data_IF_491293752961
#
_entry.id   IF_491293752961
#
_cell.length_a   1.000
_cell.length_b   1.000
_cell.length_c   1.000
_cell.angle_alpha   90.00
_cell.angle_beta   90.00
_cell.angle_gamma   90.00
#
_symmetry.space_group_name_H-M   'P 1'
#
loop_
_entity.id
_entity.type
_entity.pdbx_description
1 polymer ?
#
# COMPACT_ATOMS: atom_id res chain seq x y z
N UNK A 1 -78.33 30.49 8.42
CA UNK A 1 -77.95 29.19 8.57
C UNK A 1 -76.60 28.41 7.48
N UNK A 2 -75.45 29.70 6.67
CA UNK A 2 -74.73 29.08 5.79
C UNK A 2 -73.28 29.23 6.68
N UNK A 3 -72.99 30.17 6.98
CA UNK A 3 -71.59 30.52 7.85
C UNK A 3 -70.92 29.81 8.54
N UNK A 4 -71.45 28.26 8.89
CA UNK A 4 -71.40 27.12 9.84
C UNK A 4 -70.72 26.10 8.83
N UNK A 5 -71.01 26.12 7.80
CA UNK A 5 -70.32 24.93 7.09
C UNK A 5 -69.11 25.37 6.25
N UNK A 6 -68.86 26.48 6.19
CA UNK A 6 -67.53 27.37 5.71
C UNK A 6 -66.58 27.10 6.46
N UNK A 7 -66.55 27.25 8.13
CA UNK A 7 -65.78 27.30 8.67
C UNK A 7 -65.31 26.16 9.31
N UNK A 8 -65.98 24.66 9.58
CA UNK A 8 -66.09 23.53 9.30
C UNK A 8 -65.04 22.95 8.23
N UNK A 9 -65.27 23.26 7.12
CA UNK A 9 -64.64 22.62 5.76
C UNK A 9 -62.86 23.20 5.50
N UNK A 10 -62.99 24.59 6.20
CA UNK A 10 -61.47 25.32 6.43
C UNK A 10 -60.87 24.46 7.41
N UNK A 11 -61.27 24.10 8.55
CA UNK A 11 -60.65 23.22 9.59
C UNK A 11 -60.77 21.85 9.26
N UNK A 12 -60.99 21.37 8.28
CA UNK A 12 -60.77 20.01 7.67
C UNK A 12 -59.67 20.06 7.01
N UNK A 13 -59.32 20.87 5.80
CA UNK A 13 -58.37 21.25 5.35
C UNK A 13 -57.19 21.36 5.54
N UNK A 14 -57.31 22.68 6.84
CA UNK A 14 -56.22 22.91 7.94
C UNK A 14 -55.81 21.90 8.57
N UNK A 15 -56.24 20.74 8.91
CA UNK A 15 -55.85 19.41 9.42
C UNK A 15 -55.57 18.47 8.51
N UNK A 16 -55.56 18.63 7.61
CA UNK A 16 -55.12 17.78 6.17
C UNK A 16 -53.68 18.32 5.93
N UNK A 17 -53.63 19.33 5.66
CA UNK A 17 -51.88 19.89 5.48
C UNK A 17 -51.36 20.48 6.43
N UNK A 18 -51.75 20.46 7.99
CA UNK A 18 -51.10 19.96 9.23
C UNK A 18 -50.33 19.23 9.34
N UNK A 19 -51.37 17.69 9.15
CA UNK A 19 -50.77 16.11 8.62
C UNK A 19 -50.12 15.58 7.91
N UNK A 20 -50.27 16.26 6.54
CA UNK A 20 -48.86 16.73 5.60
C UNK A 20 -47.76 17.46 6.04
N UNK A 21 -47.78 18.06 6.59
CA UNK A 21 -46.09 19.12 6.87
C UNK A 21 -45.84 18.27 8.26
N UNK A 22 -46.47 17.78 9.09
CA UNK A 22 -45.67 16.75 9.95
C UNK A 22 -45.16 15.34 9.23
N UNK A 23 -45.88 14.89 8.38
CA UNK A 23 -45.36 13.37 7.71
C UNK A 23 -44.33 14.17 7.02
N UNK A 24 -44.19 15.11 6.14
CA UNK A 24 -42.88 15.23 5.14
C UNK A 24 -42.03 15.68 5.88
N UNK A 25 -42.18 16.61 7.35
CA UNK A 25 -41.06 16.66 8.71
C UNK A 25 -40.81 15.65 8.99
N UNK A 26 -41.48 14.43 9.04
CA UNK A 26 -40.75 13.01 9.77
C UNK A 26 -40.35 12.16 8.70
N UNK A 27 -40.62 12.72 7.70
CA UNK A 27 -39.52 11.82 6.53
C UNK A 27 -38.41 12.60 5.96
N UNK A 28 -38.57 13.66 6.06
CA UNK A 28 -37.03 14.88 6.26
C UNK A 28 -36.19 14.77 7.55
N UNK A 29 -36.94 14.40 8.83
CA UNK A 29 -36.16 14.03 10.08
C UNK A 29 -35.72 12.47 10.03
N UNK A 30 -36.58 11.40 9.13
CA UNK A 30 -35.74 10.38 8.98
C UNK A 30 -35.10 10.27 8.21
N UNK A 31 -34.68 10.87 6.72
CA UNK A 31 -33.81 11.24 6.49
C UNK A 31 -32.56 11.68 6.38
N UNK A 32 -32.99 13.10 7.37
CA UNK A 32 -31.22 13.30 8.32
C UNK A 32 -30.54 12.29 9.35
N UNK A 33 -31.36 11.58 10.26
CA UNK A 33 -30.95 10.71 10.63
C UNK A 33 -30.52 9.41 10.15
N UNK A 34 -30.38 8.73 9.12
CA UNK A 34 -30.38 7.81 8.01
C UNK A 34 -28.85 8.42 7.41
N UNK A 35 -29.09 9.44 7.25
CA UNK A 35 -27.66 10.11 6.34
C UNK A 35 -26.82 10.56 7.73
N UNK A 36 -26.78 10.79 8.91
CA UNK A 36 -26.20 10.73 10.07
C UNK A 36 -25.63 10.01 10.44
N UNK A 37 -26.50 8.73 10.46
CA UNK A 37 -25.96 7.21 10.72
C UNK A 37 -25.23 6.37 9.48
N UNK A 38 -24.83 6.87 8.69
CA UNK A 38 -23.86 6.73 7.25
C UNK A 38 -22.58 6.86 8.26
N UNK A 39 -21.77 6.45 9.13
CA UNK A 39 -20.64 6.34 9.48
C UNK A 39 -20.07 6.51 8.64
N UNK A 40 -19.10 8.08 8.47
CA UNK A 40 -17.94 8.04 7.47
C UNK A 40 -16.91 6.46 7.06
N UNK A 41 -17.55 5.77 5.81
CA UNK A 41 -16.86 4.68 5.55
C UNK A 41 -15.22 5.39 5.49
N UNK A 42 -14.18 4.46 6.23
CA UNK A 42 -12.82 4.69 6.39
C UNK A 42 -12.57 4.74 4.80
N UNK A 43 -12.48 5.62 4.13
CA UNK A 43 -11.50 5.35 2.47
C UNK A 43 -10.56 4.81 2.73
N UNK A 44 -10.58 3.08 2.04
CA UNK A 44 -9.30 2.38 2.50
C UNK A 44 -8.05 3.43 2.28
N UNK A 45 -7.44 3.45 2.87
CA UNK A 45 -6.02 4.22 2.70
C UNK A 45 -5.50 3.50 1.12
N UNK A 46 -5.23 4.45 0.03
CA UNK A 46 -4.33 4.35 -0.95
C UNK A 46 -3.04 3.96 -1.17
N UNK A 47 -2.51 4.12 0.33
CA UNK A 47 -1.10 4.05 0.40
C UNK A 47 -0.56 2.97 -0.44
N UNK A 48 0.68 2.67 -0.55
CA UNK A 48 1.70 1.67 -1.04
C UNK A 48 2.84 1.75 0.04
N UNK A 49 3.65 -0.01 0.53
CA UNK A 49 4.58 0.04 1.26
C UNK A 49 5.90 0.84 0.40
N UNK A 50 5.99 1.33 -0.62
CA UNK A 50 6.52 1.74 -1.70
C UNK A 50 7.11 3.40 -0.56
N UNK A 51 6.59 3.28 -0.11
CA UNK A 51 6.02 4.92 0.98
C UNK A 51 7.53 4.92 1.90
N UNK A 52 7.57 3.33 2.28
CA UNK A 52 9.14 3.59 3.18
C UNK A 52 10.03 4.15 2.68
N UNK A 53 10.31 4.15 1.13
CA UNK A 53 11.39 4.78 0.56
C UNK A 53 11.42 6.66 0.78
N UNK A 54 10.33 6.87 0.65
CA UNK A 54 10.22 8.55 0.86
C UNK A 54 10.08 9.09 1.93
N UNK A 55 8.98 8.75 3.20
CA UNK A 55 8.81 8.83 4.63
C UNK A 55 9.65 7.81 5.66
N UNK A 56 9.62 6.55 5.10
CA UNK A 56 9.78 5.84 6.15
C UNK A 56 11.17 5.44 6.37
N UNK A 57 11.88 6.17 5.79
CA UNK A 57 13.74 6.09 6.05
C UNK A 57 13.88 6.59 7.62
N UNK A 58 13.51 8.15 7.89
CA UNK A 58 13.76 8.69 9.43
C UNK A 58 13.22 7.74 10.54
N UNK A 59 12.02 7.13 10.35
CA UNK A 59 11.36 6.22 11.07
C UNK A 59 12.28 5.61 11.32
N UNK A 60 12.87 4.52 10.84
CA UNK A 60 13.70 3.26 11.12
C UNK A 60 15.53 4.12 11.35
N UNK A 61 15.69 4.68 10.57
CA UNK A 61 17.18 5.55 11.20
C UNK A 61 16.85 6.27 12.66
N UNK A 62 15.67 6.76 12.80
CA UNK A 62 15.85 7.47 14.10
C UNK A 62 14.24 6.96 15.29
N UNK A 63 14.61 5.60 15.26
CA UNK A 63 13.37 4.71 16.33
C UNK A 63 13.09 5.53 17.59
N UNK A 64 13.68 5.83 18.19
CA UNK A 64 13.87 6.91 19.72
C UNK A 64 13.06 8.36 19.18
N UNK A 65 12.73 9.01 17.95
CA UNK A 65 11.78 9.60 17.47
C UNK A 65 10.08 9.31 17.76
N UNK A 66 9.60 8.15 17.40
CA UNK A 66 8.32 7.39 16.65
C UNK A 66 8.07 6.54 18.21
N UNK A 67 8.60 5.92 19.32
CA UNK A 67 7.98 5.30 20.24
C UNK A 67 7.72 6.85 21.25
N UNK A 68 6.26 6.64 20.52
CA UNK A 68 4.94 7.66 21.55
C UNK A 68 4.02 6.74 21.60
N UNK A 69 4.47 5.77 22.71
CA UNK A 69 3.15 4.61 23.37
C UNK A 69 3.55 3.46 23.25
N UNK A 70 2.29 3.13 23.37
CA UNK A 70 2.29 1.32 23.46
C UNK A 70 1.68 0.27 22.32
N UNK A 71 1.62 1.79 21.01
CA UNK A 71 1.42 1.29 19.82
C UNK A 71 3.05 0.36 18.75
N UNK A 72 2.41 -0.46 18.26
CA UNK A 72 3.48 -1.17 18.17
C UNK A 72 3.47 -0.37 16.59
N UNK A 73 5.09 0.16 16.25
CA UNK A 73 5.82 1.19 15.06
C UNK A 73 5.48 0.56 14.00
N UNK A 74 4.86 -0.26 13.59
CA UNK A 74 4.59 -1.21 12.62
C UNK A 74 3.00 -1.05 11.72
N UNK A 75 2.01 -0.57 12.72
CA UNK A 75 0.73 -0.48 12.74
C UNK A 75 0.84 1.19 11.89
N UNK A 76 2.18 2.06 12.78
CA UNK A 76 1.71 3.09 12.58
C UNK A 76 2.54 4.00 11.00
N UNK A 77 2.87 2.77 10.24
CA UNK A 77 3.69 3.46 9.04
C UNK A 77 2.24 3.09 7.91
N UNK A 78 2.33 4.33 7.23
CA UNK A 78 1.32 4.71 6.27
C UNK A 78 1.86 3.95 5.07
N UNK A 79 0.31 3.11 4.36
CA UNK A 79 1.19 2.37 3.36
C UNK A 79 0.82 0.86 3.62
N UNK A 80 1.10 0.42 4.51
CA UNK A 80 1.20 -1.25 4.77
C UNK A 80 0.12 -1.58 4.73
N UNK A 81 -0.08 -2.91 4.02
CA UNK A 81 -0.88 -3.76 4.27
C UNK A 81 -1.20 -4.67 5.55
N UNK A 82 -2.51 -5.11 5.95
CA UNK A 82 -2.26 -6.16 7.29
C UNK A 82 -1.57 -6.92 7.26
N UNK A 83 -1.20 -7.79 6.07
CA UNK A 83 -0.24 -9.19 5.74
C UNK A 83 0.86 -8.12 6.12
N UNK A 84 1.27 -6.95 5.60
CA UNK A 84 2.54 -5.94 5.60
C UNK A 84 3.34 -6.17 6.75
N UNK A 85 1.90 -5.34 7.82
CA UNK A 85 2.33 -5.09 8.85
C UNK A 85 2.29 -6.13 10.18
N UNK A 86 1.87 -7.31 9.71
CA UNK A 86 2.43 -8.64 10.72
C UNK A 86 3.66 -8.88 10.11
N UNK A 87 4.38 -8.92 8.43
CA UNK A 87 5.57 -9.39 8.84
C UNK A 87 6.85 -8.02 9.22
N UNK A 88 6.25 -6.97 9.01
CA UNK A 88 7.08 -5.96 9.26
C UNK A 88 7.27 -6.09 11.37
N UNK A 89 6.49 -6.59 12.02
CA UNK A 89 6.47 -7.22 13.22
C UNK A 89 7.18 -7.71 13.60
N UNK A 90 7.46 -8.92 12.89
CA UNK A 90 8.80 -10.22 12.62
C UNK A 90 9.60 -10.20 11.94
N UNK A 91 9.58 -8.69 11.14
CA UNK A 91 10.91 -8.59 10.39
C UNK A 91 11.47 -7.43 10.86
N UNK A 92 11.19 -6.77 12.06
CA UNK A 92 11.60 -5.35 12.04
C UNK A 92 13.20 -4.70 11.88
N UNK A 93 14.19 -5.30 11.84
CA UNK A 93 15.23 -5.13 11.53
C UNK A 93 15.76 -5.24 9.60
N UNK A 94 14.28 -5.82 9.07
CA UNK A 94 14.46 -5.97 7.77
C UNK A 94 13.71 -4.46 7.49
N UNK A 95 13.23 -3.99 7.50
CA UNK A 95 12.28 -2.41 7.14
C UNK A 95 13.00 -1.38 6.97
N UNK A 96 13.79 -1.57 7.78
CA UNK A 96 15.04 -0.24 7.51
C UNK A 96 15.36 -0.15 5.59
N UNK A 97 15.66 -1.83 5.73
CA UNK A 97 16.82 -2.41 4.27
C UNK A 97 14.98 -2.21 2.82
N UNK A 98 13.97 -2.81 3.68
CA UNK A 98 13.18 -2.16 2.93
C UNK A 98 13.18 -1.23 2.26
N UNK A 99 12.88 0.51 3.34
CA UNK A 99 12.63 1.58 2.81
C UNK A 99 13.95 1.93 1.97
N UNK A 100 15.29 1.56 2.19
CA UNK A 100 16.80 2.27 1.12
C UNK A 100 16.30 1.47 0.28
N UNK A 101 15.95 0.04 0.02
CA UNK A 101 15.23 -0.29 -1.05
C UNK A 101 14.47 0.00 -2.46
N UNK A 102 13.37 0.22 -1.56
CA UNK A 102 11.82 1.32 -2.34
C UNK A 102 13.02 2.45 -2.78
N UNK A 103 13.38 3.23 -1.62
CA UNK A 103 14.22 4.74 -2.36
C UNK A 103 14.89 4.29 -3.47
N UNK A 104 16.11 3.30 -3.55
CA UNK A 104 16.71 3.12 -4.43
C UNK A 104 15.74 2.61 -5.87
N UNK A 105 14.89 1.80 -5.77
CA UNK A 105 13.72 1.75 -7.02
C UNK A 105 13.10 3.08 -7.77
N UNK A 106 12.43 4.12 -6.55
CA UNK A 106 12.22 5.00 -7.14
C UNK A 106 13.16 6.18 -7.49
N UNK A 107 14.11 5.89 -7.05
CA UNK A 107 15.75 6.94 -8.08
C UNK A 107 16.08 6.71 -9.06
N UNK A 108 15.94 4.79 -9.20
CA UNK A 108 16.55 4.69 -10.52
C UNK A 108 15.13 4.36 -10.98
N UNK A 109 13.82 4.95 -10.86
CA UNK A 109 12.27 5.45 -11.99
C UNK A 109 12.97 6.42 -12.52
N UNK A 110 12.45 7.38 -11.39
CA UNK A 110 12.92 8.62 -11.79
C UNK A 110 14.16 8.78 -13.06
N UNK A 111 15.61 8.37 -12.39
CA UNK A 111 16.38 8.52 -13.73
C UNK A 111 16.11 8.20 -14.98
N UNK A 112 15.58 6.27 -14.96
CA UNK A 112 15.10 5.72 -16.33
C UNK A 112 14.24 6.49 -16.97
N UNK A 113 13.09 7.34 -16.67
CA UNK A 113 11.97 8.29 -17.09
C UNK A 113 12.27 9.63 -17.22
N UNK A 114 13.30 10.12 -16.69
CA UNK A 114 13.83 11.20 -16.79
C UNK A 114 13.73 12.78 -17.92
N UNK A 115 13.23 12.07 -18.87
CA UNK A 115 13.11 12.47 -20.08
C UNK A 115 11.70 12.18 -21.06
N UNK A 116 11.19 11.44 -19.93
CA UNK A 116 9.32 11.03 -20.59
C UNK A 116 8.29 12.25 -19.97
N UNK A 117 7.24 11.84 -20.34
CA UNK A 117 6.17 12.82 -19.86
C UNK A 117 5.31 12.19 -19.17
N UNK A 118 5.32 10.68 -18.19
CA UNK A 118 5.53 10.47 -16.88
C UNK A 118 7.26 10.45 -16.73
N UNK A 119 7.31 11.00 -15.49
CA UNK A 119 9.19 11.58 -14.98
C UNK A 119 9.22 10.58 -13.80
N UNK A 120 8.21 9.57 -13.34
CA UNK A 120 8.49 8.53 -12.15
C UNK A 120 8.33 9.54 -10.89
N UNK A 121 7.85 10.98 -11.05
CA UNK A 121 7.85 11.97 -9.82
C UNK A 121 7.21 11.33 -8.88
N UNK A 122 7.60 11.43 -7.53
CA UNK A 122 7.01 11.63 -6.17
C UNK A 122 5.73 12.54 -5.93
N UNK A 123 4.55 12.39 -5.33
CA UNK A 123 3.64 12.70 -4.72
C UNK A 123 3.69 13.21 -3.25
N UNK A 124 3.37 13.76 -2.42
CA UNK A 124 3.68 13.85 -0.46
C UNK A 124 2.20 13.29 -0.66
N UNK A 125 2.22 11.88 -0.52
CA UNK A 125 0.70 11.25 -0.07
C UNK A 125 1.96 9.15 -0.06
N UNK A 126 0.50 8.65 0.50
CA UNK A 126 1.11 7.03 0.98
C UNK A 126 1.51 6.18 0.02
N UNK A 127 0.62 7.03 -1.30
CA UNK A 127 0.92 6.49 -2.78
C UNK A 127 1.64 6.46 -3.24
N UNK A 128 3.37 7.27 -2.99
CA UNK A 128 4.28 7.49 -3.99
C UNK A 128 4.37 7.88 -5.49
N UNK A 129 3.33 7.75 -6.24
CA UNK A 129 3.37 7.65 -7.68
C UNK A 129 1.93 8.08 -8.00
N UNK A 130 0.80 8.28 -7.18
CA UNK A 130 -0.32 8.67 -7.06
C UNK A 130 -0.99 7.58 -7.97
N UNK A 131 -2.32 8.15 -9.21
CA UNK A 131 -3.29 6.80 -9.56
C UNK A 131 -2.35 5.93 -10.58
N UNK A 132 -0.98 6.42 -10.96
CA UNK A 132 -0.18 5.41 -11.51
C UNK A 132 -0.80 4.16 -11.62
N UNK A 133 0.09 3.51 -10.31
CA UNK A 133 -0.44 2.38 -9.55
C UNK A 133 -1.34 1.91 -9.37
N UNK A 134 -2.63 2.76 -9.54
CA UNK A 134 -4.45 1.62 -9.46
C UNK A 134 -4.46 1.39 -10.68
N UNK A 135 -3.76 1.73 -11.86
CA UNK A 135 -4.02 1.84 -13.28
C UNK A 135 -3.42 0.24 -13.58
N UNK A 136 -3.58 -0.14 -14.79
CA UNK A 136 -2.96 -1.76 -15.66
C UNK A 136 -1.96 -1.09 -16.61
N UNK A 137 -1.14 -0.13 -16.27
CA UNK A 137 0.01 0.53 -17.22
C UNK A 137 1.38 0.15 -17.36
N UNK A 138 1.79 0.46 -18.36
CA UNK A 138 3.62 -0.08 -18.45
C UNK A 138 4.25 0.57 -17.57
N UNK A 139 4.06 1.68 -17.41
CA UNK A 139 4.58 2.81 -16.31
C UNK A 139 4.63 1.62 -14.96
N UNK A 140 3.20 1.56 -14.53
CA UNK A 140 2.72 1.11 -13.16
C UNK A 140 3.66 -0.06 -13.35
N UNK A 141 3.99 -1.04 -14.11
CA UNK A 141 4.58 -2.53 -14.50
C UNK A 141 6.10 -2.54 -14.14
N UNK A 142 6.58 -1.46 -14.79
CA UNK A 142 8.07 -0.88 -14.93
C UNK A 142 8.01 -0.16 -13.11
N UNK A 143 7.21 0.26 -12.17
CA UNK A 143 7.18 0.79 -11.14
C UNK A 143 7.24 -0.29 -10.16
N UNK A 144 6.34 -1.62 -10.42
CA UNK A 144 6.43 -2.52 -9.16
C UNK A 144 7.61 -3.26 -9.16
N UNK A 145 8.09 -3.69 -10.91
CA UNK A 145 9.37 -4.16 -10.55
C UNK A 145 10.56 -4.07 -10.03
N UNK A 146 10.93 -2.20 -10.86
CA UNK A 146 12.40 -1.68 -9.95
C UNK A 146 11.96 -1.68 -8.65
N UNK A 147 11.05 -1.30 -8.03
CA UNK A 147 11.18 -1.56 -6.26
C UNK A 147 10.92 -2.63 -5.70
N UNK A 148 10.50 -3.72 -6.43
CA UNK A 148 10.69 -5.34 -5.97
C UNK A 148 12.17 -5.60 -6.10
N UNK A 149 13.00 -4.97 -7.35
CA UNK A 149 14.69 -5.03 -7.62
C UNK A 149 15.34 -4.83 -6.74
N UNK A 150 14.30 -3.62 -6.06
CA UNK A 150 15.50 -2.46 -4.97
C UNK A 150 15.24 -2.93 -3.58
N UNK A 151 13.83 -3.72 -3.11
CA UNK A 151 14.14 -4.57 -1.99
C UNK A 151 15.59 -5.80 -2.03
N UNK A 152 15.01 -6.57 -3.17
CA UNK A 152 16.35 -7.31 -3.41
C UNK A 152 17.80 -7.51 -3.24
N UNK A 153 17.99 -6.47 -3.72
CA UNK A 153 19.37 -5.56 -3.70
C UNK A 153 19.67 -5.19 -2.47
N UNK A 154 18.64 -4.21 -1.94
CA UNK A 154 19.11 -3.77 -0.37
C UNK A 154 19.26 -4.72 0.95
N UNK A 155 18.43 -5.51 0.60
CA UNK A 155 18.14 -7.14 1.53
C UNK A 155 19.31 -7.66 1.35
N UNK A 156 19.75 -8.31 0.52
CA UNK A 156 20.71 -9.37 -0.20
C UNK A 156 21.99 -8.58 0.21
N UNK A 157 22.57 -7.20 0.20
CA UNK A 157 23.55 -6.39 0.78
C UNK A 157 23.45 -6.47 1.88
N UNK A 158 22.43 -6.35 2.60
CA UNK A 158 22.54 -6.11 4.46
C UNK A 158 23.06 -7.29 4.91
N UNK A 159 22.35 -8.39 4.30
CA UNK A 159 23.04 -10.13 4.56
C UNK A 159 24.92 -10.14 4.47
N UNK A 160 25.18 -9.50 2.79
CA UNK A 160 26.15 -9.98 3.15
C UNK A 160 27.24 -8.77 4.03
N UNK A 161 26.32 -7.69 4.25
CA UNK A 161 27.26 -7.04 5.30
C UNK A 161 27.15 -7.07 6.89
N UNK A 162 26.45 -8.47 7.14
CA UNK A 162 26.43 -8.92 8.97
C UNK A 162 24.90 -7.74 9.16
N UNK A 163 24.46 -6.99 8.91
CA UNK A 163 23.62 -6.19 8.75
C UNK A 163 22.20 -6.30 9.65
N UNK A 164 22.07 -8.26 8.58
CA UNK A 164 21.00 -8.79 9.44
C UNK A 164 21.16 -9.92 10.06
N UNK A 165 20.56 -10.45 11.41
CA UNK A 165 20.59 -11.62 11.94
C UNK A 165 20.22 -12.94 11.46
N UNK A 166 19.25 -12.82 10.53
CA UNK A 166 18.49 -13.41 9.56
C UNK A 166 19.22 -14.06 9.01
N UNK A 167 20.22 -13.63 8.38
CA UNK A 167 21.05 -14.21 7.49
C UNK A 167 22.25 -13.75 7.52
N UNK A 168 23.26 -14.50 6.24
CA UNK A 168 24.69 -13.79 6.33
C UNK A 168 25.42 -14.33 4.72
N UNK A 169 26.35 -14.33 4.78
CA UNK A 169 26.92 -14.26 3.01
C UNK A 169 26.06 -15.35 2.02
N UNK A 170 26.37 -14.85 0.87
CA UNK A 170 25.71 -16.13 -0.16
C UNK A 170 26.32 -17.42 0.16
N UNK A 171 25.57 -18.49 0.01
CA UNK A 171 25.64 -20.18 -0.29
C UNK A 171 26.18 -20.76 -1.51
N UNK A 172 26.05 -19.38 -2.97
CA UNK A 172 26.14 -19.73 -3.74
C UNK A 172 27.37 -20.51 -4.22
N UNK A 173 27.41 -22.08 -5.05
CA UNK A 173 28.48 -22.67 -5.56
C UNK A 173 29.12 -22.06 -6.64
N UNK A 174 30.77 -22.29 -6.56
CA UNK A 174 31.31 -21.69 -7.44
C UNK A 174 30.61 -21.76 -8.84
N UNK A 175 30.83 -20.80 -9.48
CA UNK A 175 30.01 -20.84 -11.30
C UNK A 175 30.91 -21.68 -11.64
N UNK A 176 30.28 -22.73 -12.84
CA UNK A 176 30.60 -23.72 -13.63
C UNK A 176 31.63 -22.96 -14.86
N UNK A 177 31.39 -22.05 -15.12
CA UNK A 177 31.97 -21.51 -16.45
C UNK A 177 33.16 -20.36 -15.87
N UNK A 178 33.54 -20.51 -14.26
CA UNK A 178 34.65 -19.28 -13.84
C UNK A 178 35.74 -20.08 -14.16
N UNK A 179 37.28 -19.97 -14.52
CA UNK A 179 38.33 -20.37 -14.69
C UNK A 179 38.78 -20.86 -13.58
N UNK A 180 39.28 -22.05 -13.88
CA UNK A 180 39.84 -23.38 -12.88
C UNK A 180 40.96 -22.74 -11.98
N UNK A 181 41.74 -21.58 -12.60
CA UNK A 181 42.70 -21.17 -12.12
C UNK A 181 42.24 -19.79 -10.90
N UNK A 182 41.23 -19.47 -11.35
CA UNK A 182 40.79 -18.65 -10.23
C UNK A 182 40.47 -19.20 -9.19
N UNK A 183 40.35 -18.37 -8.00
CA UNK A 183 39.87 -18.85 -6.82
C UNK A 183 38.59 -18.39 -6.38
N UNK A 184 37.28 -19.22 -6.06
CA UNK A 184 36.10 -18.76 -5.49
C UNK A 184 36.25 -18.94 -4.55
N UNK A 185 35.49 -17.44 -3.72
CA UNK A 185 35.65 -17.02 -2.63
C UNK A 185 34.99 -15.65 -2.14
N UNK A 186 35.53 -15.09 -0.71
CA UNK A 186 34.49 -14.06 -0.31
C UNK A 186 32.84 -13.72 0.16
N UNK A 187 32.59 -12.42 0.79
CA UNK A 187 31.26 -12.89 0.97
C UNK A 187 30.78 -12.08 0.09
N UNK A 188 29.90 -12.94 -1.15
CA UNK A 188 28.56 -12.47 -1.60
C UNK A 188 27.33 -12.06 -0.91
N UNK A 189 26.39 -11.23 -2.10
CA UNK A 189 25.34 -10.95 -1.49
C UNK A 189 24.19 -12.04 -1.76
N UNK A 190 23.77 -12.30 -0.41
CA UNK A 190 22.50 -13.32 -0.70
C UNK A 190 21.19 -13.28 -0.87
N UNK A 191 21.41 -13.36 -2.54
CA UNK A 191 20.96 -13.20 -3.41
C UNK A 191 19.27 -13.54 -3.19
N UNK A 192 19.37 -15.39 -2.96
CA UNK A 192 18.47 -15.98 -2.70
C UNK A 192 17.51 -15.52 -1.37
N UNK A 193 18.28 -15.63 -0.33
CA UNK A 193 17.48 -14.49 0.52
C UNK A 193 16.22 -13.74 0.25
N UNK A 194 17.11 -12.53 -0.12
CA UNK A 194 16.72 -11.25 -0.30
C UNK A 194 15.27 -11.72 -1.53
N UNK A 195 15.63 -12.45 -2.22
CA UNK A 195 14.44 -12.77 -2.93
C UNK A 195 13.60 -13.27 -2.28
N UNK A 196 13.88 -14.59 -1.76
CA UNK A 196 12.44 -14.66 -0.15
C UNK A 196 11.72 -13.92 0.08
N UNK A 197 12.46 -13.65 1.16
CA UNK A 197 11.87 -12.49 2.02
C UNK A 197 10.69 -11.25 1.16
N UNK A 198 11.37 -10.76 -0.02
CA UNK A 198 10.65 -9.52 -0.87
C UNK A 198 9.64 -10.33 -1.39
N UNK A 199 9.89 -11.61 -1.94
CA UNK A 199 8.30 -12.38 -2.38
C UNK A 199 7.57 -12.14 -0.94
N UNK A 200 7.82 -12.69 -0.36
CA UNK A 200 6.92 -12.54 1.49
C UNK A 200 6.62 -11.51 1.56
N UNK A 201 7.35 -10.48 1.35
CA UNK A 201 6.83 -9.41 1.67
C UNK A 201 5.94 -8.22 1.01
N UNK A 202 6.55 -8.35 -0.29
CA UNK A 202 5.32 -7.42 -1.42
C UNK A 202 4.53 -8.23 -2.03
N UNK A 203 4.43 -9.33 -2.17
CA UNK A 203 3.39 -9.72 -2.90
C UNK A 203 1.99 -10.24 -2.15
N UNK A 204 2.04 -10.45 -0.08
CA UNK A 204 1.30 -10.75 0.66
C UNK A 204 -0.09 -9.80 0.38
N UNK A 205 0.32 -8.26 0.12
CA UNK A 205 -1.00 -7.22 -0.02
C UNK A 205 -2.11 -7.87 -1.49
N UNK A 206 -1.29 -8.30 -2.35
CA UNK A 206 -1.96 -8.60 -3.53
C UNK A 206 -2.58 -10.18 -3.56
N UNK A 207 -2.04 -10.48 -2.19
CA UNK A 207 -2.79 -12.14 -2.09
C UNK A 207 -3.40 -12.24 -0.74
N UNK A 208 -3.92 -11.30 -0.09
CA UNK A 208 -4.61 -10.82 1.05
C UNK A 208 -6.08 -10.98 0.54
N UNK A 209 -6.26 -10.40 -0.17
CA UNK A 209 -7.36 -10.28 -0.59
C UNK A 209 -8.19 -10.78 -1.52
N UNK A 210 -9.34 -11.83 -1.82
CA UNK A 210 -9.92 -12.33 -2.52
C UNK A 210 -10.79 -11.81 -3.63
N UNK A 211 -10.70 -11.89 -5.00
CA UNK A 211 -10.93 -10.99 -5.80
C UNK A 211 -12.34 -12.19 -6.86
N UNK A 212 -13.34 -11.77 -7.19
CA UNK A 212 -13.90 -12.67 -7.89
C UNK A 212 -12.98 -13.12 -9.05
N UNK A 213 -13.06 -14.37 -9.41
CA UNK A 213 -12.72 -14.89 -10.85
C UNK A 213 -13.28 -14.54 -12.35
N UNK A 214 -12.09 -13.53 -12.52
CA UNK A 214 -12.37 -12.65 -14.29
C UNK A 214 -12.29 -11.29 -13.59
N UNK A 215 -12.10 -10.83 -12.67
CA UNK A 215 -12.83 -9.62 -12.29
C UNK A 215 -11.09 -8.57 -13.07
N UNK A 216 -11.86 -6.91 -13.01
CA UNK A 216 -10.91 -6.53 -13.34
C UNK A 216 -10.25 -6.17 -12.20
N UNK A 217 -10.22 -6.07 -10.93
CA UNK A 217 -8.96 -6.61 -9.86
C UNK A 217 -8.56 -7.82 -9.28
N UNK A 218 -9.04 -8.66 -9.97
CA UNK A 218 -8.01 -10.14 -10.07
C UNK A 218 -6.77 -9.78 -11.00
N UNK A 219 -7.02 -9.24 -11.99
CA UNK A 219 -6.44 -9.01 -13.27
C UNK A 219 -4.99 -8.17 -12.78
N UNK A 220 -5.58 -7.13 -12.06
CA UNK A 220 -4.59 -6.39 -11.71
C UNK A 220 -3.86 -7.23 -10.62
N UNK A 221 -4.38 -7.41 -9.61
CA UNK A 221 -3.26 -8.34 -8.38
C UNK A 221 -2.48 -9.25 -9.23
N UNK A 222 -3.05 -10.12 -10.31
CA UNK A 222 -1.89 -11.07 -10.82
C UNK A 222 -0.90 -10.40 -11.76
N UNK A 223 -1.25 -9.18 -12.58
CA UNK A 223 0.12 -7.79 -13.40
C UNK A 223 0.91 -7.56 -12.25
N UNK A 224 0.36 -7.72 -11.31
CA UNK A 224 0.92 -6.31 -10.00
C UNK A 224 2.20 -7.73 -9.29
N UNK A 225 1.76 -9.25 -9.23
CA UNK A 225 2.65 -10.32 -8.62
C UNK A 225 3.37 -10.40 -9.54
N UNK A 226 3.01 -10.32 -11.37
CA UNK A 226 3.72 -10.99 -12.34
C UNK A 226 4.89 -10.20 -12.52
N UNK A 227 4.37 -8.43 -12.27
CA UNK A 227 5.52 -7.62 -12.26
C UNK A 227 6.68 -7.60 -11.30
N UNK A 228 6.27 -7.59 -10.10
CA UNK A 228 6.54 -7.96 -8.96
C UNK A 228 8.20 -9.21 -8.56
N UNK A 229 7.57 -9.83 -9.68
CA UNK A 229 8.21 -11.19 -9.84
C UNK A 229 9.47 -11.00 -10.72
N UNK A 230 9.12 -10.31 -11.83
CA UNK A 230 10.26 -10.10 -13.23
C UNK A 230 11.08 -9.08 -12.55
N UNK A 231 11.19 -8.32 -11.23
CA UNK A 231 11.65 -7.56 -10.84
C UNK A 231 12.99 -8.08 -9.70
N UNK A 232 12.14 -9.51 -9.37
CA UNK A 232 13.27 -10.15 -8.55
C UNK A 232 14.35 -10.81 -8.89
N UNK A 233 13.94 -11.30 -9.90
CA UNK A 233 14.52 -12.48 -10.82
C UNK A 233 16.07 -11.67 -11.71
#
# INVERSE_FOLDING_TARGET
MENMWYFEKVDKDFIRETKKIGFVSKILICWLLLFSSAGRAATPSIGTWMNLGVQGYEVWRNPQLYVVGAQPLCTQIPGLSPGQSKLCQLYQDHMGFVGRGARQGIAECQWQFRNRRWNCSTVQDSTVFGPILSIGSREAGFAHAIAAAGVVYAVSRACREGQLSSCGCSRASRPKSLNKEWIWGGCGDNVEYGYKFTQGFVDVRERERNYRRGSAEQGRSLMNLHNNEAGRR
#
